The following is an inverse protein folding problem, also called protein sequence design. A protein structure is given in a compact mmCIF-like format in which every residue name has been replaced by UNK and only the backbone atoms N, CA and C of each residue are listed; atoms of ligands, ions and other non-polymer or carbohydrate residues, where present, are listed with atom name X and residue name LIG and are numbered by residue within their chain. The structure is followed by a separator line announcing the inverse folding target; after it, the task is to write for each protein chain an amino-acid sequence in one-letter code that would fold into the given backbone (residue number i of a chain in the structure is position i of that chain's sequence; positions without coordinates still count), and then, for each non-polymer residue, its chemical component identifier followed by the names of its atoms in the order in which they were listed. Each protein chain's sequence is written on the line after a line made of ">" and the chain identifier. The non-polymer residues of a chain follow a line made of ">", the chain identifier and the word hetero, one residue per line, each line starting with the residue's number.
data_IF_488656757831
#
_entry.id   IF_488656757831
#
_cell.length_a   1.000
_cell.length_b   1.000
_cell.length_c   1.000
_cell.angle_alpha   90.00
_cell.angle_beta   90.00
_cell.angle_gamma   90.00
#
_symmetry.space_group_name_H-M   'P 1'
#
loop_
_entity.id
_entity.type
_entity.pdbx_description
1 polymer ?
#
# COMPACT_ATOMS: atom_id res chain seq x y z
N UNK A 1 -14.34 -14.42 40.89
CA UNK A 1 -14.71 -13.20 40.08
C UNK A 1 -13.65 -13.10 39.22
N UNK A 2 -13.39 -13.31 37.73
CA UNK A 2 -12.66 -13.53 36.79
C UNK A 2 -12.11 -12.16 36.74
N UNK A 3 -10.93 -11.62 37.30
CA UNK A 3 -10.42 -9.73 36.89
C UNK A 3 -10.21 -10.00 35.26
N UNK A 4 -11.14 -9.35 34.85
CA UNK A 4 -10.83 -8.96 33.24
C UNK A 4 -10.00 -7.97 33.37
N UNK A 5 -8.65 -8.48 32.91
CA UNK A 5 -7.68 -7.77 32.78
C UNK A 5 -7.97 -7.36 31.18
N UNK A 6 -8.83 -5.77 31.34
CA UNK A 6 -8.93 -5.51 29.82
C UNK A 6 -7.33 -5.13 29.18
N UNK A 7 -7.39 -6.32 28.60
CA UNK A 7 -5.78 -6.24 27.63
C UNK A 7 -5.91 -4.79 26.50
N UNK A 8 -5.17 -3.76 26.98
CA UNK A 8 -5.05 -2.78 26.56
C UNK A 8 -4.10 -2.93 25.59
N UNK A 9 -4.35 -3.37 24.09
CA UNK A 9 -3.54 -2.76 23.09
C UNK A 9 -3.02 -2.30 22.97
N UNK A 10 -2.20 -1.39 23.19
CA UNK A 10 -1.89 0.24 23.01
C UNK A 10 -1.59 0.53 21.69
N UNK A 11 -0.49 -0.45 20.92
CA UNK A 11 -0.50 -0.60 19.40
C UNK A 11 -1.38 -0.04 18.64
N UNK A 12 -2.96 -1.17 18.87
CA UNK A 12 -4.35 -1.07 18.18
C UNK A 12 -4.17 0.58 17.98
N UNK A 13 -4.55 1.12 19.46
CA UNK A 13 -5.10 2.37 20.23
C UNK A 13 -4.43 3.69 19.44
N UNK A 14 -3.13 3.58 19.43
CA UNK A 14 -2.12 4.59 18.74
C UNK A 14 -2.07 4.75 17.52
N UNK A 15 -2.21 3.81 16.98
CA UNK A 15 -1.94 3.09 15.34
C UNK A 15 -3.92 3.97 14.52
N UNK A 16 -4.91 3.51 16.03
CA UNK A 16 -5.97 4.16 14.81
C UNK A 16 -5.90 5.62 15.55
N UNK A 17 -5.38 5.99 16.60
CA UNK A 17 -5.14 7.22 16.66
C UNK A 17 -4.49 8.27 15.40
N UNK A 18 -3.36 7.54 14.85
CA UNK A 18 -2.64 8.11 13.77
C UNK A 18 -3.08 8.51 12.76
N UNK A 19 -4.07 7.55 12.20
CA UNK A 19 -4.88 7.08 10.62
C UNK A 19 -6.09 8.11 11.13
N UNK A 20 -6.60 8.20 12.32
CA UNK A 20 -7.88 9.40 12.53
C UNK A 20 -7.27 10.52 12.27
N UNK A 21 -5.99 10.89 12.77
CA UNK A 21 -5.56 12.53 12.79
C UNK A 21 -5.42 12.44 11.26
N UNK A 22 -4.84 11.75 9.92
CA UNK A 22 -5.15 11.77 9.00
C UNK A 22 -6.24 12.27 8.29
N UNK A 23 -6.96 11.23 8.83
CA UNK A 23 -8.36 11.17 7.72
C UNK A 23 -9.04 12.85 8.41
N UNK A 24 -9.17 12.69 9.74
CA UNK A 24 -9.21 14.67 10.07
C UNK A 24 -8.84 15.37 9.46
N UNK A 25 -7.61 15.60 9.09
CA UNK A 25 -6.66 16.39 8.37
C UNK A 25 -7.14 16.76 7.01
N UNK A 26 -7.33 15.95 6.65
CA UNK A 26 -8.16 15.63 5.23
C UNK A 26 -9.57 16.60 4.97
N UNK A 27 -9.99 16.10 5.90
CA UNK A 27 -11.38 16.41 6.16
C UNK A 27 -11.56 18.13 6.51
N UNK A 28 -10.39 18.69 7.19
CA UNK A 28 -10.54 19.99 8.27
C UNK A 28 -10.06 21.29 6.76
N UNK A 29 -9.28 20.59 6.06
CA UNK A 29 -8.31 21.30 5.50
C UNK A 29 -7.89 22.50 6.19
N UNK A 30 -7.62 22.32 7.61
CA UNK A 30 -7.14 23.48 8.18
C UNK A 30 -5.61 23.34 7.91
N UNK A 31 -4.88 24.87 8.38
CA UNK A 31 -3.34 25.27 7.65
C UNK A 31 -2.76 24.42 9.04
N UNK A 32 -1.29 24.07 7.66
CA UNK A 32 -0.30 23.42 8.78
C UNK A 32 -0.03 23.90 10.03
N UNK A 33 0.05 25.44 10.09
CA UNK A 33 0.66 26.05 11.28
C UNK A 33 -0.05 25.42 12.92
N UNK A 34 -1.76 25.06 12.64
CA UNK A 34 -2.59 24.61 13.49
C UNK A 34 -1.80 23.42 13.76
N UNK A 35 -1.77 22.44 13.50
CA UNK A 35 -1.03 21.35 12.93
C UNK A 35 0.04 21.18 13.97
N UNK A 36 1.22 21.27 13.39
CA UNK A 36 2.07 22.47 14.23
C UNK A 36 1.91 22.32 15.83
N UNK A 37 0.87 23.81 16.07
CA UNK A 37 0.65 23.94 17.29
C UNK A 37 -0.28 23.16 18.34
N UNK A 38 -1.17 22.05 17.43
CA UNK A 38 -1.67 21.10 18.20
C UNK A 38 -0.60 19.79 18.05
N UNK A 39 0.28 19.40 18.04
CA UNK A 39 1.16 18.60 18.00
C UNK A 39 2.42 19.26 19.20
N UNK A 40 2.54 20.60 19.38
CA UNK A 40 3.36 20.46 20.09
C UNK A 40 2.41 20.67 21.56
N UNK A 41 1.11 21.26 21.61
CA UNK A 41 0.53 20.98 23.18
C UNK A 41 0.58 19.77 23.41
N UNK A 42 0.37 18.79 22.68
CA UNK A 42 0.72 17.30 22.87
C UNK A 42 1.57 16.59 22.88
N UNK A 43 2.56 17.09 22.71
CA UNK A 43 3.87 16.87 23.11
C UNK A 43 4.34 16.88 24.34
N UNK A 44 3.82 18.68 24.94
CA UNK A 44 3.67 18.89 26.00
C UNK A 44 3.41 18.38 27.26
N UNK A 45 1.57 18.00 26.70
CA UNK A 45 0.99 17.05 27.20
C UNK A 45 1.55 15.84 27.92
N UNK A 46 2.06 14.65 26.52
CA UNK A 46 2.58 13.61 26.88
C UNK A 46 3.75 13.63 27.75
N UNK A 47 4.74 14.80 27.53
CA UNK A 47 6.14 14.50 28.62
C UNK A 47 5.46 14.78 30.25
N UNK A 48 4.46 16.27 30.21
CA UNK A 48 3.74 16.08 31.73
C UNK A 48 3.24 15.47 32.07
N UNK A 49 2.62 14.21 31.48
CA UNK A 49 1.88 13.29 31.81
C UNK A 49 2.93 12.08 32.86
N UNK A 50 3.96 12.14 31.63
CA UNK A 50 5.25 11.09 31.94
C UNK A 50 5.97 11.51 33.07
N UNK A 51 6.06 12.98 33.36
CA UNK A 51 7.09 13.42 34.61
C UNK A 51 5.55 13.38 36.22
N UNK A 52 4.92 13.67 35.29
CA UNK A 52 4.28 13.61 36.80
C UNK A 52 3.91 12.05 37.48
N UNK A 53 3.89 11.09 36.18
CA UNK A 53 3.97 9.89 36.74
C UNK A 53 5.48 9.27 37.64
N UNK A 54 6.40 10.04 36.93
CA UNK A 54 8.08 9.78 37.69
C UNK A 54 7.85 10.33 39.02
N UNK A 55 7.12 11.03 39.28
CA UNK A 55 7.28 12.47 40.70
C UNK A 55 6.33 11.31 41.33
N UNK A 56 5.30 10.91 40.81
CA UNK A 56 3.64 10.27 41.66
C UNK A 56 4.48 8.93 42.36
N UNK A 57 5.29 7.72 41.21
CA UNK A 57 5.89 6.84 41.80
C UNK A 57 7.36 7.14 42.71
N UNK A 58 8.11 8.18 42.61
CA UNK A 58 8.95 8.75 43.63
C UNK A 58 8.25 8.99 44.91
N UNK A 59 7.04 9.54 44.72
CA UNK A 59 6.48 10.15 46.06
C UNK A 59 6.15 8.87 46.94
N UNK A 60 5.57 7.51 46.15
CA UNK A 60 4.76 6.31 46.63
C UNK A 60 5.78 5.39 46.90
N UNK A 61 7.05 5.58 47.62
CA UNK A 61 8.10 4.34 47.55
C UNK A 61 7.59 3.70 49.32
N UNK A 62 7.77 2.44 49.75
CA UNK A 62 6.67 1.73 50.20
C UNK A 62 6.42 1.82 51.51
N UNK A 63 5.13 1.92 52.10
CA UNK A 63 4.70 1.31 53.29
C UNK A 63 4.22 -0.05 52.78
N UNK A 64 4.72 -1.27 53.51
CA UNK A 64 4.57 -2.55 53.46
C UNK A 64 3.03 -2.44 53.67
N UNK A 65 2.43 -2.96 52.78
CA UNK A 65 0.49 -3.05 53.44
C UNK A 65 0.24 -3.03 52.43
N UNK A 66 -0.35 -2.48 51.63
CA UNK A 66 -1.55 -2.34 50.89
C UNK A 66 -1.55 -1.63 49.29
N UNK A 67 -1.23 -2.48 48.19
CA UNK A 67 -0.73 -1.90 47.07
C UNK A 67 -0.74 -3.14 45.91
N UNK A 68 -2.53 -3.46 45.84
CA UNK A 68 -2.83 -4.11 44.65
C UNK A 68 -4.26 -3.73 43.93
N UNK A 69 -4.39 -2.49 44.06
CA UNK A 69 -5.61 -2.17 43.04
C UNK A 69 -5.24 -0.44 42.87
N UNK A 70 -4.36 0.17 42.94
CA UNK A 70 -4.40 1.35 42.12
C UNK A 70 -3.98 1.59 41.36
N UNK A 71 -3.39 0.43 40.04
CA UNK A 71 -2.51 0.48 39.02
C UNK A 71 -3.66 0.74 37.52
N UNK A 72 -4.69 0.89 37.28
CA UNK A 72 -4.86 1.00 35.97
C UNK A 72 -5.72 2.05 35.68
N UNK A 73 -5.59 3.52 36.82
CA UNK A 73 -5.82 4.37 35.42
C UNK A 73 -4.62 5.62 35.14
N UNK A 74 -3.23 5.08 36.02
CA UNK A 74 -2.63 5.95 35.50
C UNK A 74 -1.81 5.31 34.09
N UNK A 75 -2.02 4.23 33.72
CA UNK A 75 -1.84 3.35 32.51
C UNK A 75 -2.73 4.20 31.00
N UNK A 76 -4.10 4.40 31.80
CA UNK A 76 -4.90 4.51 31.03
C UNK A 76 -4.60 6.16 30.63
N UNK A 77 -4.57 7.18 31.33
CA UNK A 77 -3.93 8.65 31.24
C UNK A 77 -2.65 8.79 29.86
N UNK A 78 -1.78 7.59 30.00
CA UNK A 78 -0.54 7.72 29.31
C UNK A 78 -1.01 6.85 27.78
N UNK A 79 -1.82 6.12 27.82
CA UNK A 79 -2.45 5.62 26.64
C UNK A 79 -3.18 7.00 25.62
N UNK A 80 -3.92 7.57 26.58
CA UNK A 80 -4.73 8.65 26.06
C UNK A 80 -3.89 9.87 25.91
N UNK A 81 -2.78 10.14 26.38
CA UNK A 81 -1.90 11.54 26.19
C UNK A 81 -1.43 10.83 24.61
N UNK A 82 -0.29 9.76 24.94
CA UNK A 82 0.20 9.08 23.61
C UNK A 82 -0.84 9.37 21.91
N UNK A 83 -1.92 8.56 22.55
CA UNK A 83 -2.81 8.72 21.32
C UNK A 83 -3.40 10.29 20.96
N UNK A 84 -3.44 11.08 21.60
CA UNK A 84 -3.57 12.34 21.70
C UNK A 84 -2.30 13.12 20.64
N UNK A 85 -1.03 12.48 20.80
CA UNK A 85 0.10 12.91 20.11
C UNK A 85 -0.17 12.31 18.84
N UNK A 86 -0.38 10.97 18.43
CA UNK A 86 -0.39 9.99 17.62
C UNK A 86 -1.11 10.72 16.65
N UNK A 87 -2.41 11.20 16.62
CA UNK A 87 -3.43 11.85 16.15
C UNK A 87 -2.93 13.18 15.81
N UNK A 88 -2.35 13.55 16.44
CA UNK A 88 -2.10 15.10 15.76
C UNK A 88 -0.96 15.36 14.79
N UNK A 89 -0.02 14.17 15.07
CA UNK A 89 1.26 14.26 14.43
C UNK A 89 0.84 13.48 13.03
N UNK A 90 -0.14 12.44 13.02
CA UNK A 90 -1.44 12.19 12.06
C UNK A 90 -1.61 13.07 10.93
N UNK A 91 -2.40 14.04 11.38
CA UNK A 91 -2.21 15.41 10.69
C UNK A 91 -1.20 16.41 10.12
N UNK A 92 -0.44 16.51 11.22
CA UNK A 92 0.64 17.36 10.79
C UNK A 92 1.19 16.37 9.47
N UNK A 93 1.85 15.66 9.58
CA UNK A 93 2.13 13.99 8.44
C UNK A 93 1.89 14.69 7.05
N UNK A 94 0.19 14.47 7.25
CA UNK A 94 -1.08 14.35 6.35
C UNK A 94 -0.53 16.08 5.61
N UNK A 95 -0.71 16.91 6.20
CA UNK A 95 -0.78 18.66 5.53
C UNK A 95 0.81 18.92 4.86
N UNK A 96 2.01 18.08 5.64
CA UNK A 96 3.54 18.51 5.23
C UNK A 96 3.71 17.47 3.98
N UNK A 97 2.62 16.64 3.03
CA UNK A 97 2.89 15.83 2.66
C UNK A 97 2.18 16.43 1.13
N UNK A 98 0.89 17.58 1.06
CA UNK A 98 0.29 18.15 -0.41
C UNK A 98 1.80 18.68 -0.58
N UNK A 99 1.70 18.68 -1.94
CA UNK A 99 2.85 19.85 -2.65
C UNK A 99 2.28 21.61 -2.82
N UNK A 100 2.77 22.06 -2.90
CA UNK A 100 2.64 23.40 -2.97
C UNK A 100 2.09 24.03 -4.60
N UNK A 101 0.93 23.69 -4.97
CA UNK A 101 0.47 23.93 -5.72
C UNK A 101 0.39 25.42 -6.74
N UNK A 102 0.91 26.22 -5.95
CA UNK A 102 1.05 28.25 -5.37
C UNK A 102 2.17 28.19 -6.07
N UNK A 103 3.51 27.18 -6.42
CA UNK A 103 4.68 27.67 -6.23
C UNK A 103 5.22 27.62 -7.94
N UNK A 104 5.36 28.74 -8.40
CA UNK A 104 5.69 28.15 -9.84
C UNK A 104 6.92 26.93 -10.11
N UNK A 105 7.98 26.96 -9.40
CA UNK A 105 8.60 26.03 -9.88
C UNK A 105 8.06 24.48 -9.75
N UNK A 106 6.97 24.07 -9.40
CA UNK A 106 5.79 23.22 -9.40
C UNK A 106 5.47 22.75 -10.95
N UNK A 107 5.70 21.62 -11.55
CA UNK A 107 5.27 21.86 -12.80
C UNK A 107 3.82 22.00 -12.57
N UNK A 108 3.19 21.51 -12.30
CA UNK A 108 1.68 21.42 -12.11
C UNK A 108 1.24 22.88 -12.27
N UNK A 109 1.92 23.70 -11.97
CA UNK A 109 1.61 25.24 -12.12
C UNK A 109 1.80 25.84 -14.01
N UNK A 110 1.99 25.22 -14.58
CA UNK A 110 2.10 24.97 -15.67
C UNK A 110 1.10 24.22 -16.70
N UNK A 111 0.20 23.62 -15.83
CA UNK A 111 -1.19 22.92 -16.73
C UNK A 111 -2.03 23.90 -17.58
N UNK A 112 -2.14 23.27 -18.45
CA UNK A 112 -3.46 23.83 -19.27
C UNK A 112 -3.33 25.20 -19.63
N UNK A 113 -2.03 25.80 -20.00
CA UNK A 113 -1.74 26.76 -20.49
C UNK A 113 -2.14 27.48 -22.11
N UNK A 114 -2.28 26.28 -22.71
CA UNK A 114 -2.50 26.14 -23.94
C UNK A 114 -1.95 26.31 -24.91
N UNK A 115 -0.35 27.01 -24.09
CA UNK A 115 1.11 27.09 -25.15
C UNK A 115 1.61 25.43 -25.02
N UNK A 116 2.47 25.01 -26.50
CA UNK A 116 3.29 23.99 -26.54
C UNK A 116 4.79 24.62 -25.91
N UNK A 117 4.59 23.28 -24.66
CA UNK A 117 6.12 23.17 -24.27
C UNK A 117 7.19 22.25 -24.62
N UNK A 118 8.25 22.95 -24.51
CA UNK A 118 9.41 21.52 -23.89
C UNK A 118 9.50 21.57 -22.37
N UNK A 119 9.72 20.17 -22.15
CA UNK A 119 10.55 20.04 -21.07
C UNK A 119 10.82 19.06 -20.74
N UNK A 120 11.99 19.12 -20.31
CA UNK A 120 13.16 18.06 -19.94
C UNK A 120 12.77 17.42 -18.53
N UNK A 121 13.55 15.91 -18.47
CA UNK A 121 13.58 15.28 -17.09
C UNK A 121 13.81 13.76 -17.60
N UNK A 122 14.00 13.12 -15.81
CA UNK A 122 14.61 12.17 -15.83
C UNK A 122 13.37 10.95 -16.18
N UNK A 123 13.35 9.44 -16.91
CA UNK A 123 12.40 8.66 -16.42
C UNK A 123 12.46 8.35 -15.03
N UNK A 124 11.47 8.14 -14.59
CA UNK A 124 11.91 7.80 -13.16
C UNK A 124 11.19 6.40 -12.64
N UNK A 125 10.58 5.92 -13.80
CA UNK A 125 10.12 4.48 -13.25
C UNK A 125 10.25 3.02 -14.10
N UNK A 126 10.02 2.50 -13.90
CA UNK A 126 9.89 1.20 -14.93
C UNK A 126 8.53 1.85 -16.60
N UNK A 127 9.01 1.68 -17.46
CA UNK A 127 8.07 1.96 -18.60
C UNK A 127 7.08 1.14 -18.85
N UNK A 128 5.73 1.71 -18.86
CA UNK A 128 4.57 0.74 -19.04
C UNK A 128 4.11 0.69 -20.48
N UNK A 129 4.41 -0.54 -21.36
CA UNK A 129 4.12 -0.47 -22.37
C UNK A 129 2.69 -1.37 -22.51
N UNK A 130 1.80 -0.17 -23.51
CA UNK A 130 0.37 -1.24 -24.27
C UNK A 130 0.72 -0.85 -25.68
N UNK A 131 -0.47 -1.43 -25.51
CA UNK A 131 -0.85 -1.54 -27.45
C UNK A 131 -0.43 -0.45 -28.53
N UNK A 132 -1.27 0.62 -27.75
CA UNK A 132 -0.94 1.82 -28.91
C UNK A 132 -0.11 3.02 -28.11
N UNK A 133 0.12 2.99 -26.70
CA UNK A 133 1.36 3.78 -26.55
C UNK A 133 2.03 3.34 -25.22
N UNK A 134 3.08 4.13 -24.95
CA UNK A 134 4.18 3.76 -23.90
C UNK A 134 3.84 4.85 -22.74
N UNK A 135 3.32 4.30 -21.74
CA UNK A 135 3.30 5.60 -20.17
C UNK A 135 5.05 5.26 -19.39
N UNK A 136 4.88 6.88 -19.09
CA UNK A 136 6.61 7.01 -19.12
C UNK A 136 6.04 7.97 -17.40
N UNK A 137 7.19 7.72 -16.20
CA UNK A 137 6.79 9.07 -15.51
C UNK A 137 8.14 9.50 -15.56
N UNK A 138 8.15 10.85 -15.68
CA UNK A 138 9.35 11.62 -15.63
C UNK A 138 9.14 12.81 -14.53
N UNK A 139 10.73 11.94 -14.09
CA UNK A 139 10.78 13.58 -13.02
C UNK A 139 11.68 14.73 -13.70
N UNK A 140 10.83 16.01 -13.58
CA UNK A 140 11.25 16.83 -14.37
C UNK A 140 11.81 18.26 -13.99
N UNK A 141 12.76 18.41 -14.57
CA UNK A 141 14.00 19.32 -14.25
C UNK A 141 13.81 20.50 -14.85
N UNK A 142 13.44 20.73 -15.85
CA UNK A 142 13.63 22.00 -16.96
C UNK A 142 12.82 22.33 -17.78
N UNK A 143 11.77 23.40 -17.71
CA UNK A 143 10.52 23.90 -18.84
C UNK A 143 11.06 25.04 -19.46
N UNK A 144 10.84 24.93 -20.57
CA UNK A 144 10.87 26.16 -21.54
C UNK A 144 9.93 26.34 -22.68
N UNK A 145 10.07 27.66 -22.90
CA UNK A 145 8.57 27.53 -24.16
C UNK A 145 9.46 27.09 -25.38
N UNK A 146 8.34 26.14 -26.01
CA UNK A 146 8.60 25.16 -27.71
C UNK A 146 9.28 26.27 -28.53
N UNK A 147 10.91 25.86 -28.82
CA UNK A 147 11.34 26.95 -30.17
C UNK A 147 12.30 27.94 -29.70
N UNK A 148 12.40 27.78 -28.01
CA UNK A 148 13.34 28.33 -27.50
C UNK A 148 14.39 27.81 -26.83
N UNK A 149 16.07 28.48 -26.84
CA UNK A 149 16.64 27.46 -25.99
C UNK A 149 17.18 28.58 -24.82
N UNK A 150 17.11 29.40 -24.63
CA UNK A 150 17.56 30.93 -23.73
C UNK A 150 16.56 30.49 -22.61
N UNK A 151 15.58 30.92 -22.91
CA UNK A 151 13.92 30.56 -21.62
C UNK A 151 14.44 29.71 -20.52
N UNK A 152 15.59 29.11 -19.52
CA UNK A 152 15.29 27.42 -18.69
C UNK A 152 14.64 28.05 -17.60
N UNK A 153 13.96 27.53 -17.12
CA UNK A 153 12.45 27.76 -16.15
C UNK A 153 13.00 26.12 -15.28
N UNK A 154 13.91 26.55 -14.34
CA UNK A 154 13.87 25.42 -12.97
C UNK A 154 12.58 24.73 -12.61
N UNK A 155 11.86 23.40 -13.01
CA UNK A 155 10.75 23.18 -12.40
C UNK A 155 11.13 21.10 -11.65
N UNK A 156 10.21 21.22 -10.18
CA UNK A 156 10.08 19.84 -10.01
C UNK A 156 8.56 19.48 -10.57
N UNK A 157 8.82 18.15 -10.17
CA UNK A 157 7.30 17.83 -9.77
C UNK A 157 7.41 16.37 -10.84
N UNK A 158 6.56 15.18 -10.80
CA UNK A 158 6.45 14.05 -11.76
C UNK A 158 5.15 14.09 -12.43
N UNK A 159 5.67 14.01 -13.94
CA UNK A 159 4.71 14.30 -14.96
C UNK A 159 4.29 12.48 -15.84
N UNK A 160 3.53 12.57 -16.18
CA UNK A 160 2.49 11.33 -16.66
C UNK A 160 2.63 11.87 -18.38
N UNK A 161 3.74 10.85 -18.80
CA UNK A 161 4.36 11.06 -20.42
C UNK A 161 3.52 10.23 -21.42
N UNK A 162 2.41 10.03 -22.14
CA UNK A 162 2.26 9.21 -23.05
C UNK A 162 2.66 9.31 -24.54
N UNK A 163 3.45 8.42 -25.06
CA UNK A 163 4.23 8.22 -26.27
C UNK A 163 3.34 7.40 -27.02
N UNK A 164 3.01 8.35 -28.46
CA UNK A 164 2.37 7.56 -29.65
C UNK A 164 2.91 6.44 -30.37
N UNK A 165 4.27 6.33 -29.88
CA UNK A 165 5.06 5.50 -30.34
C UNK A 165 5.34 4.75 -29.67
N UNK A 166 4.30 2.76 -29.47
CA UNK A 166 4.55 1.63 -29.02
C UNK A 166 6.31 1.50 -29.33
N UNK A 167 7.32 1.79 -29.94
CA UNK A 167 8.54 0.90 -30.34
C UNK A 167 9.68 2.02 -29.88
N UNK A 168 9.20 2.65 -29.21
CA UNK A 168 9.83 3.52 -28.15
C UNK A 168 10.83 2.95 -27.01
N UNK A 169 11.97 2.39 -27.08
CA UNK A 169 12.12 1.62 -26.21
C UNK A 169 13.16 2.81 -25.30
N UNK A 170 12.54 3.55 -24.55
CA UNK A 170 13.27 4.30 -23.21
C UNK A 170 12.96 3.22 -22.18
N UNK A 171 14.00 3.70 -21.21
CA UNK A 171 14.56 2.86 -20.48
C UNK A 171 14.63 4.05 -18.82
N UNK A 172 14.65 3.16 -17.57
CA UNK A 172 14.59 4.09 -16.12
C UNK A 172 16.18 5.04 -16.28
N UNK A 173 15.88 6.24 -16.18
CA UNK A 173 17.48 6.87 -15.80
C UNK A 173 17.73 7.50 -17.60
N UNK A 174 17.13 7.29 -18.26
CA UNK A 174 16.92 8.05 -19.39
C UNK A 174 16.45 9.63 -19.04
N UNK A 175 17.49 10.67 -19.87
CA UNK A 175 17.18 11.96 -19.89
C UNK A 175 16.47 12.12 -20.92
N UNK A 176 15.07 13.03 -20.89
CA UNK A 176 14.41 12.94 -22.15
C UNK A 176 13.79 14.38 -22.19
N UNK A 177 14.41 14.91 -23.71
CA UNK A 177 13.12 16.22 -24.38
C UNK A 177 11.92 15.53 -24.36
N UNK A 178 11.53 16.63 -24.29
CA UNK A 178 9.83 15.85 -24.45
C UNK A 178 8.77 17.27 -24.83
N UNK A 179 8.44 16.89 -25.80
CA UNK A 179 7.20 17.92 -26.45
C UNK A 179 6.12 18.26 -26.51
N UNK A 180 5.16 19.34 -25.82
CA UNK A 180 3.52 18.84 -26.25
C UNK A 180 2.92 19.66 -25.19
N UNK A 181 1.66 19.60 -24.43
CA UNK A 181 1.08 20.42 -23.85
C UNK A 181 0.89 20.02 -22.47
N UNK A 182 1.68 20.29 -21.59
CA UNK A 182 1.10 20.01 -20.14
C UNK A 182 -0.15 20.36 -19.69
N UNK A 183 -1.18 19.25 -19.49
CA UNK A 183 -2.51 19.04 -19.16
C UNK A 183 -2.45 18.95 -17.95
N UNK A 184 -3.61 19.18 -17.01
CA UNK A 184 -4.17 18.86 -15.46
C UNK A 184 -5.08 17.13 -16.15
N UNK A 185 -4.37 15.79 -15.52
CA UNK A 185 -4.95 14.50 -15.33
C UNK A 185 -6.86 15.01 -15.41
N UNK A 186 -7.87 14.42 -16.39
CA UNK A 186 -8.90 14.31 -16.28
C UNK A 186 -9.32 14.19 -15.23
N UNK A 187 -10.54 15.15 -15.14
CA UNK A 187 -11.53 13.97 -13.93
C UNK A 187 -12.42 13.23 -14.62
N UNK A 188 -13.09 12.35 -13.87
CA UNK A 188 -13.50 10.97 -14.67
C UNK A 188 -14.85 11.03 -13.91
N UNK A 189 -16.57 10.92 -14.42
CA UNK A 189 -17.66 10.68 -13.38
C UNK A 189 -17.43 9.55 -12.89
N UNK A 190 -17.41 8.24 -12.76
CA UNK A 190 -16.87 7.15 -12.34
C UNK A 190 -16.17 7.02 -11.22
N UNK A 191 -14.68 7.64 -11.45
CA UNK A 191 -13.66 7.27 -11.10
C UNK A 191 -12.37 8.27 -11.00
N UNK A 192 -12.04 9.01 -9.89
CA UNK A 192 -11.18 10.21 -10.19
C UNK A 192 -9.69 9.72 -10.51
N UNK A 193 -9.55 9.57 -12.05
CA UNK A 193 -8.84 9.57 -12.43
C UNK A 193 -6.96 10.55 -12.15
N UNK A 194 -7.75 11.52 -11.90
CA UNK A 194 -6.71 12.80 -11.57
C UNK A 194 -6.68 12.56 -9.80
N UNK A 195 -7.56 12.30 -8.65
CA UNK A 195 -7.39 12.05 -7.53
C UNK A 195 -6.01 10.77 -7.62
N UNK A 196 -6.18 9.63 -8.23
CA UNK A 196 -5.97 8.83 -8.58
C UNK A 196 -4.03 8.88 -9.03
N UNK A 197 -3.73 9.64 -9.66
CA UNK A 197 -2.43 9.59 -9.81
C UNK A 197 -1.89 11.07 -8.86
N UNK A 198 -2.72 12.23 -8.35
CA UNK A 198 -2.47 12.88 -7.39
C UNK A 198 -2.06 12.23 -5.93
N UNK A 199 -2.29 10.91 -5.93
CA UNK A 199 -1.65 9.80 -4.86
C UNK A 199 -0.39 9.23 -4.90
N UNK A 200 -0.11 9.03 -6.54
CA UNK A 200 1.27 8.81 -6.74
C UNK A 200 2.40 10.09 -6.80
N UNK A 201 1.82 11.01 -6.78
CA UNK A 201 2.85 12.60 -6.55
C UNK A 201 2.40 12.88 -8.50
N UNK A 202 2.04 12.50 -9.25
CA UNK A 202 1.59 12.92 -11.05
C UNK A 202 0.44 14.37 -10.67
N UNK A 203 1.04 15.20 -10.77
CA UNK A 203 0.09 16.34 -10.85
C UNK A 203 -0.68 16.65 -12.31
N UNK A 204 0.69 16.46 -13.10
CA UNK A 204 0.56 16.75 -14.48
C UNK A 204 0.57 15.61 -15.66
N UNK A 205 0.10 15.81 -16.79
CA UNK A 205 0.35 14.87 -17.56
C UNK A 205 0.68 15.38 -19.36
N UNK A 206 1.84 14.47 -20.21
CA UNK A 206 1.86 15.08 -21.50
C UNK A 206 1.42 13.82 -22.08
N UNK A 207 -0.32 14.18 -22.91
CA UNK A 207 -0.36 13.21 -23.87
C UNK A 207 -0.14 13.52 -25.51
N UNK A 208 0.37 12.25 -25.57
CA UNK A 208 0.86 12.43 -27.21
C UNK A 208 2.00 12.88 -26.96
N UNK A 209 3.22 13.15 -26.33
CA UNK A 209 4.18 13.81 -26.27
C UNK A 209 5.33 13.35 -27.22
N UNK A 210 6.18 13.86 -28.01
CA UNK A 210 7.28 13.54 -28.82
C UNK A 210 8.47 13.87 -27.67
N UNK A 211 8.91 12.17 -27.75
CA UNK A 211 10.36 12.16 -26.81
C UNK A 211 11.76 12.33 -27.79
N UNK A 212 12.57 12.74 -27.35
CA UNK A 212 13.78 12.37 -27.76
C UNK A 212 14.76 12.50 -26.61
N UNK A 213 15.70 11.28 -26.75
CA UNK A 213 16.75 10.81 -25.29
C UNK A 213 17.97 11.80 -25.64
N UNK A 214 18.07 12.27 -24.81
CA UNK A 214 19.46 13.35 -24.85
C UNK A 214 20.33 12.69 -23.72
N UNK A 215 20.18 11.91 -22.81
CA UNK A 215 21.77 10.98 -22.13
C UNK A 215 20.71 9.73 -21.53
N UNK A 216 21.30 8.52 -21.01
CA UNK A 216 20.93 7.74 -20.55
C UNK A 216 21.88 7.24 -18.81
N UNK A 217 21.15 6.91 -18.30
CA UNK A 217 21.91 6.31 -17.24
C UNK A 217 22.12 7.46 -15.94
N UNK A 218 21.06 8.52 -16.32
CA UNK A 218 21.90 9.64 -14.96
C UNK A 218 20.07 9.05 -13.85
N UNK A 219 19.91 8.28 -13.99
CA UNK A 219 19.10 7.17 -12.45
C UNK A 219 19.56 7.34 -11.59
N UNK A 220 19.37 6.36 -10.27
CA UNK A 220 19.74 6.00 -9.33
C UNK A 220 20.51 4.50 -9.80
N UNK A 221 21.77 3.95 -9.36
CA UNK A 221 22.16 3.22 -9.70
C UNK A 221 21.27 1.62 -9.16
N UNK A 222 21.05 1.80 -7.88
CA UNK A 222 19.80 1.02 -7.22
C UNK A 222 18.88 0.43 -8.19
N UNK A 223 18.29 1.41 -8.36
CA UNK A 223 16.74 1.29 -8.80
C UNK A 223 17.04 0.41 -10.51
N UNK A 224 18.08 1.24 -10.98
CA UNK A 224 18.32 0.31 -12.59
C UNK A 224 18.89 -0.69 -12.25
N UNK A 225 19.66 -1.31 -11.43
CA UNK A 225 20.13 -2.55 -11.00
C UNK A 225 18.36 -3.15 -10.94
N UNK A 226 17.67 -2.98 -10.32
CA UNK A 226 16.35 -3.41 -10.11
C UNK A 226 15.77 -3.46 -11.05
N UNK A 227 14.92 -2.52 -11.69
CA UNK A 227 14.53 -2.64 -13.51
C UNK A 227 14.90 -3.71 -14.13
N UNK A 228 16.88 -3.39 -14.25
CA UNK A 228 16.89 -4.18 -15.11
C UNK A 228 16.92 -6.16 -15.04
N UNK A 229 16.93 -6.00 -13.54
CA UNK A 229 16.61 -7.56 -13.00
C UNK A 229 15.23 -7.72 -13.75
N UNK A 230 14.50 -6.86 -13.37
CA UNK A 230 12.91 -7.45 -13.57
C UNK A 230 12.57 -7.50 -15.10
N UNK A 231 13.55 -6.18 -16.15
CA UNK A 231 13.50 -6.44 -17.17
C UNK A 231 14.11 -8.12 -17.97
N UNK A 232 15.02 -8.36 -17.42
CA UNK A 232 15.69 -9.80 -17.94
C UNK A 232 14.74 -10.50 -16.99
N UNK A 233 14.14 -10.77 -15.95
CA UNK A 233 13.17 -11.87 -15.65
C UNK A 233 11.74 -11.44 -16.22
N UNK A 234 11.25 -10.46 -16.89
CA UNK A 234 9.94 -10.10 -17.94
C UNK A 234 10.68 -10.54 -19.77
N UNK A 235 12.09 -10.76 -19.67
CA UNK A 235 12.03 -11.28 -21.28
C UNK A 235 12.32 -13.08 -21.40
N UNK A 236 12.84 -13.21 -19.90
CA UNK A 236 12.62 -14.98 -19.62
C UNK A 236 11.36 -15.74 -19.84
N UNK A 237 10.32 -15.05 -19.31
CA UNK A 237 9.23 -15.21 -18.75
C UNK A 237 8.81 -15.38 -20.52
N UNK A 238 8.78 -14.48 -21.56
CA UNK A 238 8.07 -14.57 -22.61
C UNK A 238 9.08 -15.30 -23.44
N UNK A 239 10.36 -15.45 -23.17
CA UNK A 239 11.04 -16.73 -23.76
C UNK A 239 10.40 -17.55 -23.57
N UNK A 240 9.91 -18.02 -22.40
CA UNK A 240 9.62 -19.80 -21.79
C UNK A 240 8.19 -19.99 -21.99
N UNK A 241 7.25 -18.97 -22.05
CA UNK A 241 5.89 -19.35 -22.44
C UNK A 241 5.32 -18.47 -24.19
N UNK A 242 4.51 -18.93 -24.09
CA UNK A 242 3.54 -18.26 -25.44
C UNK A 242 2.45 -17.38 -24.57
N UNK A 243 2.32 -15.93 -25.46
CA UNK A 243 1.19 -14.93 -24.86
C UNK A 243 -0.45 -16.29 -25.28
N UNK A 244 -1.54 -16.31 -24.17
CA UNK A 244 -1.57 -15.22 -23.12
C UNK A 244 -0.56 -15.64 -21.93
N UNK A 245 -0.28 -16.37 -21.47
CA UNK A 245 0.66 -17.21 -20.22
C UNK A 245 1.25 -16.48 -20.13
N UNK A 246 2.58 -16.41 -20.71
CA UNK A 246 3.54 -15.69 -20.59
C UNK A 246 2.97 -13.92 -19.95
N UNK A 247 2.12 -13.65 -20.40
CA UNK A 247 1.49 -12.16 -20.06
C UNK A 247 0.76 -12.02 -18.54
N UNK A 248 0.24 -13.49 -18.27
CA UNK A 248 -0.37 -13.96 -17.11
C UNK A 248 0.80 -14.23 -16.35
N UNK A 249 1.58 -15.35 -16.55
CA UNK A 249 2.81 -15.21 -15.49
C UNK A 249 3.51 -13.56 -15.18
N UNK A 250 3.73 -12.93 -15.86
CA UNK A 250 4.67 -11.48 -15.77
C UNK A 250 3.68 -10.71 -14.92
N UNK A 251 2.07 -10.65 -15.11
CA UNK A 251 1.36 -9.90 -13.85
C UNK A 251 1.67 -10.84 -12.56
N UNK A 252 1.28 -11.77 -12.74
CA UNK A 252 1.33 -12.72 -11.03
C UNK A 252 2.90 -12.52 -10.37
N UNK A 253 3.75 -12.65 -10.99
CA UNK A 253 5.13 -12.45 -10.32
C UNK A 253 5.85 -11.69 -10.88
N UNK A 254 5.56 -10.60 -11.38
CA UNK A 254 6.80 -9.25 -11.77
C UNK A 254 5.49 -8.03 -11.52
N UNK A 255 4.34 -8.31 -11.48
CA UNK A 255 3.31 -6.92 -11.64
C UNK A 255 3.31 -6.38 -12.84
N UNK A 256 3.25 -7.13 -13.96
CA UNK A 256 3.45 -6.40 -15.35
C UNK A 256 2.18 -6.58 -15.75
N UNK A 257 1.11 -6.09 -15.98
CA UNK A 257 -0.54 -6.31 -16.19
C UNK A 257 -0.72 -5.62 -17.62
N UNK A 258 0.36 -4.99 -18.37
CA UNK A 258 -0.30 -4.08 -19.80
C UNK A 258 -0.27 -5.15 -20.81
N UNK A 259 0.52 -6.36 -20.70
CA UNK A 259 0.56 -7.37 -21.68
C UNK A 259 -0.36 -8.03 -21.70
N UNK A 260 -1.02 -8.60 -21.20
CA UNK A 260 -2.81 -9.24 -20.47
C UNK A 260 -3.60 -8.74 -21.90
N UNK A 261 -4.31 -9.51 -23.22
CA UNK A 261 -4.56 -9.66 -23.72
C UNK A 261 -6.40 -8.91 -23.14
N UNK A 262 -6.75 -8.07 -24.13
CA UNK A 262 -8.07 -7.29 -23.72
C UNK A 262 -9.30 -8.28 -23.63
N UNK A 263 -9.34 -9.77 -24.20
CA UNK A 263 -10.33 -10.37 -23.96
C UNK A 263 -9.99 -11.50 -22.88
N UNK A 264 -8.69 -11.75 -22.25
CA UNK A 264 -8.48 -12.08 -20.90
C UNK A 264 -8.87 -11.20 -19.84
N UNK A 265 -8.41 -9.99 -20.06
CA UNK A 265 -8.43 -9.26 -18.83
C UNK A 265 -10.06 -9.16 -18.63
N UNK A 266 -10.86 -8.96 -19.56
CA UNK A 266 -12.43 -8.76 -19.64
C UNK A 266 -13.04 -9.94 -19.05
N UNK A 267 -12.46 -11.09 -19.16
CA UNK A 267 -12.98 -12.16 -18.72
C UNK A 267 -12.42 -12.37 -17.06
N UNK A 268 -11.47 -12.41 -16.79
CA UNK A 268 -10.99 -11.54 -15.32
C UNK A 268 -12.46 -10.83 -14.85
N UNK A 269 -12.44 -10.06 -15.28
CA UNK A 269 -13.34 -8.80 -15.04
C UNK A 269 -14.89 -8.73 -14.49
N UNK A 270 -15.27 -9.92 -15.33
CA UNK A 270 -16.48 -10.34 -15.64
C UNK A 270 -16.67 -11.66 -14.39
N UNK A 271 -15.90 -12.48 -13.98
CA UNK A 271 -15.58 -13.85 -13.10
C UNK A 271 -15.10 -12.90 -11.65
N UNK A 272 -14.76 -11.70 -11.57
CA UNK A 272 -14.44 -10.78 -10.31
C UNK A 272 -13.26 -11.06 -10.12
N UNK A 273 -12.51 -12.28 -10.75
CA UNK A 273 -11.37 -12.99 -10.32
C UNK A 273 -10.05 -11.77 -11.02
N UNK A 274 -10.30 -10.80 -10.90
CA UNK A 274 -9.05 -9.78 -11.80
C UNK A 274 -8.01 -9.44 -10.52
N UNK A 275 -8.53 -9.89 -8.77
CA UNK A 275 -7.66 -9.82 -7.91
C UNK A 275 -6.61 -10.92 -7.97
N UNK A 276 -6.66 -12.47 -9.16
CA UNK A 276 -5.68 -13.31 -9.08
C UNK A 276 -4.43 -12.88 -10.10
N UNK A 277 -4.58 -12.06 -11.13
CA UNK A 277 -3.48 -11.91 -12.23
C UNK A 277 -2.97 -10.91 -11.29
N UNK A 278 -3.79 -10.06 -10.46
CA UNK A 278 -2.53 -8.73 -9.36
C UNK A 278 -2.23 -9.62 -8.40
N UNK A 279 -0.75 -8.96 -8.03
CA UNK A 279 -0.14 -9.73 -6.91
C UNK A 279 -1.10 -9.28 -5.56
N UNK A 280 -1.27 -10.54 -5.20
CA UNK A 280 -1.94 -10.94 -4.13
C UNK A 280 -1.74 -11.19 -2.38
N UNK A 281 -2.07 -11.18 -1.62
CA UNK A 281 -1.46 -11.55 -0.24
C UNK A 281 -1.11 -13.10 -0.37
N UNK A 282 -1.31 -13.72 -0.83
CA UNK A 282 -1.31 -15.26 -1.54
C UNK A 282 -0.13 -15.88 -1.53
N UNK A 283 0.37 -14.86 -2.70
CA UNK A 283 1.35 -14.96 -3.67
C UNK A 283 2.58 -14.31 -3.12
N UNK A 284 2.36 -13.49 -2.07
CA UNK A 284 3.28 -12.62 -1.07
C UNK A 284 3.81 -14.24 0.31
N UNK A 285 2.42 -14.79 0.33
CA UNK A 285 2.94 -15.60 1.73
C UNK A 285 3.64 -16.87 1.11
N UNK A 286 3.37 -17.30 -0.61
CA UNK A 286 4.18 -18.40 -1.07
C UNK A 286 5.53 -17.61 -0.90
N UNK A 287 5.82 -16.91 -1.25
CA UNK A 287 7.07 -16.07 -1.62
C UNK A 287 7.77 -15.83 -0.16
N UNK A 288 7.15 -15.70 1.04
CA UNK A 288 7.66 -15.63 2.21
C UNK A 288 8.05 -16.68 2.90
N UNK A 289 7.17 -17.89 2.77
CA UNK A 289 7.13 -19.33 3.02
C UNK A 289 8.65 -20.02 1.72
N UNK A 290 8.60 -20.09 1.04
CA UNK A 290 9.70 -20.29 0.31
C UNK A 290 11.20 -19.79 0.71
N UNK A 291 11.24 -18.38 1.25
CA UNK A 291 12.00 -17.71 1.35
C UNK A 291 13.14 -18.18 2.71
N UNK A 292 12.12 -18.42 3.35
CA UNK A 292 12.13 -18.83 4.75
C UNK A 292 12.54 -20.42 5.29
N UNK A 293 12.01 -21.14 4.03
CA UNK A 293 12.70 -22.66 3.91
C UNK A 293 14.06 -22.40 3.27
N UNK A 294 14.22 -21.94 2.71
CA UNK A 294 15.67 -21.97 1.68
C UNK A 294 16.86 -21.53 3.05
N UNK A 295 16.37 -20.05 3.11
CA UNK A 295 17.25 -19.24 3.90
C UNK A 295 17.09 -20.00 5.24
N UNK A 296 16.18 -20.52 5.77
CA UNK A 296 16.15 -21.43 7.11
C UNK A 296 16.85 -22.55 7.49
N UNK A 297 17.05 -23.14 5.99
CA UNK A 297 17.99 -24.30 5.81
C UNK A 297 19.94 -23.87 6.03
N UNK A 298 19.76 -22.73 5.13
CA UNK A 298 20.99 -22.42 5.24
C UNK A 298 21.54 -21.49 6.04
N UNK A 299 21.10 -20.57 6.80
CA UNK A 299 21.40 -19.85 7.31
C UNK A 299 21.38 -19.94 8.98
N UNK A 300 20.04 -21.22 8.93
CA UNK A 300 19.53 -21.38 10.39
C UNK A 300 18.34 -20.43 10.86
N UNK A 301 17.42 -20.63 11.92
CA UNK A 301 16.47 -20.54 12.36
C UNK A 301 16.10 -18.83 12.01
N UNK A 302 16.99 -17.94 12.87
CA UNK A 302 17.56 -16.91 13.21
C UNK A 302 17.72 -15.64 12.17
N UNK A 303 19.42 -16.05 11.74
CA UNK A 303 19.45 -15.25 10.29
C UNK A 303 18.98 -15.85 9.12
N UNK A 304 18.18 -17.26 9.09
CA UNK A 304 17.47 -17.28 7.88
C UNK A 304 15.73 -16.47 7.81
N UNK A 305 15.68 -16.20 8.94
CA UNK A 305 14.72 -15.03 9.04
C UNK A 305 14.54 -14.12 8.53
N UNK A 306 15.87 -13.46 9.31
CA UNK A 306 16.37 -11.72 8.73
C UNK A 306 16.91 -12.42 6.75
N UNK A 307 17.39 -12.94 6.54
CA UNK A 307 17.35 -12.90 5.22
C UNK A 307 16.48 -12.93 4.72
N UNK A 308 15.28 -13.70 4.78
CA UNK A 308 13.82 -13.74 4.60
C UNK A 308 13.17 -13.10 4.82
N UNK A 309 13.21 -11.87 5.37
CA UNK A 309 12.82 -10.33 5.61
C UNK A 309 13.44 -9.77 4.72
N UNK A 310 14.53 -9.50 4.51
CA UNK A 310 15.10 -8.76 3.42
C UNK A 310 14.95 -9.27 1.79
N UNK A 311 14.74 -10.68 1.40
CA UNK A 311 14.44 -10.98 0.36
C UNK A 311 12.90 -10.51 0.22
N UNK A 312 11.93 -10.88 0.91
CA UNK A 312 10.71 -10.28 1.30
C UNK A 312 10.58 -8.78 0.52
N UNK A 313 11.62 -8.17 1.58
CA UNK A 313 11.01 -6.74 0.95
C UNK A 313 12.22 -6.29 -0.33
N UNK A 314 13.16 -6.91 -0.95
CA UNK A 314 13.37 -6.75 -2.36
C UNK A 314 12.68 -7.42 -3.31
N UNK A 315 12.04 -8.10 -3.27
CA UNK A 315 11.17 -8.53 -4.40
C UNK A 315 9.75 -7.58 -4.14
N UNK A 316 9.11 -7.37 -2.90
CA UNK A 316 8.34 -6.25 -2.65
C UNK A 316 8.64 -4.94 -3.92
N UNK A 317 10.00 -4.59 -3.68
CA UNK A 317 10.49 -3.48 -4.60
C UNK A 317 10.52 -4.29 -5.73
N UNK A 318 11.15 -5.08 -6.44
CA UNK A 318 11.11 -5.37 -7.60
C UNK A 318 10.36 -5.41 -7.97
N UNK A 319 8.37 -5.70 -7.50
CA UNK A 319 7.43 -5.91 -8.27
C UNK A 319 6.34 -4.83 -8.46
N UNK A 320 6.97 -3.70 -7.88
CA UNK A 320 6.51 -2.46 -7.85
C UNK A 320 5.70 -1.76 -6.60
N UNK A 321 5.84 -2.65 -5.53
CA UNK A 321 5.30 -1.84 -4.36
C UNK A 321 4.11 -1.28 -4.52
N UNK A 322 2.55 -1.93 -4.76
CA UNK A 322 1.72 -1.63 -4.73
C UNK A 322 1.04 -2.16 -3.48
N UNK A 323 0.08 -1.34 -2.79
CA UNK A 323 0.07 -0.96 -1.67
C UNK A 323 -0.85 -2.70 -1.00
N UNK A 324 -1.06 -3.53 -1.44
CA UNK A 324 -1.26 -4.79 -1.46
C UNK A 324 -0.39 -6.02 -1.12
N UNK A 325 0.98 -5.57 -1.87
CA UNK A 325 1.84 -6.15 -1.64
C UNK A 325 2.78 -5.74 -0.73
N UNK A 326 2.80 -4.18 -0.24
CA UNK A 326 3.54 -3.60 0.75
C UNK A 326 3.13 -4.20 2.17
N UNK A 327 1.61 -4.32 2.21
CA UNK A 327 1.17 -4.70 3.32
C UNK A 327 1.22 -5.97 3.37
N UNK A 328 1.30 -6.98 2.60
CA UNK A 328 1.60 -8.27 2.85
C UNK A 328 2.76 -8.95 3.55
N UNK A 329 3.85 -7.83 2.43
CA UNK A 329 5.44 -7.93 3.15
C UNK A 329 5.30 -7.28 4.64
N UNK A 330 5.04 -6.28 5.07
CA UNK A 330 4.92 -5.49 5.91
C UNK A 330 4.27 -7.53 7.24
N UNK A 331 3.40 -7.24 7.16
CA UNK A 331 2.62 -8.22 7.33
C UNK A 331 3.13 -9.76 7.78
N UNK A 332 3.87 -10.19 6.65
CA UNK A 332 4.55 -11.28 6.60
C UNK A 332 6.01 -11.29 7.75
N UNK A 333 6.57 -9.89 7.31
CA UNK A 333 7.90 -9.51 8.29
C UNK A 333 8.05 -9.30 9.76
N UNK A 334 6.52 -9.28 10.49
CA UNK A 334 6.10 -9.01 11.65
C UNK A 334 5.69 -10.45 11.96
N UNK A 335 5.31 -11.37 11.23
CA UNK A 335 4.44 -13.02 11.41
C UNK A 335 6.22 -13.25 11.95
N UNK A 336 7.39 -13.29 10.87
CA UNK A 336 8.72 -13.87 11.13
C UNK A 336 9.46 -13.25 13.01
N UNK A 337 9.30 -12.09 12.98
CA UNK A 337 8.96 -11.49 14.13
C UNK A 337 8.96 -12.17 15.14
N UNK A 338 7.28 -11.94 15.29
CA UNK A 338 6.64 -12.56 16.49
C UNK A 338 6.96 -14.00 16.74
N UNK A 339 7.51 -14.65 15.40
CA UNK A 339 7.67 -16.24 15.75
C UNK A 339 8.95 -15.97 16.45
N UNK A 340 10.21 -15.39 16.29
CA UNK A 340 11.81 -15.60 16.83
C UNK A 340 10.96 -15.40 18.57
N UNK A 341 10.28 -13.95 18.20
CA UNK A 341 10.34 -13.69 20.07
C UNK A 341 9.34 -14.84 20.66
N UNK A 342 8.51 -15.33 19.84
CA UNK A 342 7.86 -16.66 20.60
C UNK A 342 5.99 -16.20 21.20
N UNK A 343 6.27 -14.72 20.73
CA UNK A 343 4.51 -14.32 21.05
C UNK A 343 3.14 -14.41 20.09
N UNK A 344 2.09 -14.79 20.15
CA UNK A 344 1.28 -14.75 18.99
C UNK A 344 0.90 -13.51 18.43
N UNK A 345 0.99 -13.56 17.38
CA UNK A 345 0.41 -12.14 16.88
C UNK A 345 -1.31 -11.97 17.01
N UNK A 346 -1.69 -10.67 17.63
CA UNK A 346 -2.74 -10.20 17.55
C UNK A 346 -3.05 -9.96 16.45
N UNK A 347 -3.82 -10.10 15.26
CA UNK A 347 -4.38 -9.92 13.53
C UNK A 347 -4.47 -8.53 13.55
N UNK A 348 -5.35 -8.17 14.74
CA UNK A 348 -6.14 -6.76 14.85
C UNK A 348 -4.88 -5.87 14.67
N UNK A 349 -4.01 -5.66 15.56
CA UNK A 349 -2.91 -4.64 16.40
C UNK A 349 -1.75 -4.99 15.05
N UNK A 350 -1.83 -6.33 14.37
CA UNK A 350 -0.43 -6.35 13.23
C UNK A 350 -1.44 -5.48 12.02
N UNK A 351 -2.82 -5.48 11.83
CA UNK A 351 -3.03 -4.71 11.30
C UNK A 351 -2.98 -3.31 10.75
N UNK A 352 -3.49 -2.78 11.84
CA UNK A 352 -4.13 -1.36 12.32
C UNK A 352 -2.52 -0.94 12.21
N UNK A 353 -1.23 -1.46 12.79
CA UNK A 353 -0.29 -0.78 12.83
C UNK A 353 0.63 -0.47 11.48
N UNK A 354 0.07 -1.64 10.60
CA UNK A 354 0.69 -2.29 9.21
C UNK A 354 0.04 -0.82 8.28
N UNK A 355 -1.42 -0.54 8.66
CA UNK A 355 -2.06 0.63 7.96
C UNK A 355 -1.55 1.81 8.44
N UNK A 356 -0.73 2.24 9.78
CA UNK A 356 -0.36 3.31 10.24
C UNK A 356 1.04 3.17 9.74
N UNK A 357 1.70 2.12 9.40
CA UNK A 357 3.56 2.57 9.11
C UNK A 357 3.42 2.76 7.42
N UNK A 358 2.16 2.28 6.49
CA UNK A 358 2.30 2.81 5.27
C UNK A 358 1.20 3.85 5.06
N UNK A 359 0.86 4.94 5.80
CA UNK A 359 0.14 5.93 5.95
C UNK A 359 1.16 7.02 6.45
N UNK A 360 1.84 6.29 7.07
CA UNK A 360 3.49 7.06 7.78
C UNK A 360 4.13 7.56 6.49
N UNK A 361 4.36 6.77 5.34
CA UNK A 361 5.30 7.13 4.05
C UNK A 361 4.62 7.26 2.98
N UNK A 362 3.61 7.23 3.05
CA UNK A 362 2.43 7.99 2.08
C UNK A 362 1.10 8.51 3.06
N UNK A 363 0.65 9.51 3.31
CA UNK A 363 -0.65 9.78 3.99
C UNK A 363 -1.31 9.12 3.21
N UNK A 364 -1.35 9.88 1.89
CA UNK A 364 -2.35 9.67 1.01
C UNK A 364 -3.14 8.03 0.32
N UNK A 365 -2.19 7.13 1.09
CA UNK A 365 -2.51 5.79 1.32
C UNK A 365 -4.32 5.50 1.36
N UNK A 366 -4.45 5.94 2.67
CA UNK A 366 -6.20 5.72 2.64
C UNK A 366 -7.08 5.66 1.88
N UNK A 367 -6.91 6.39 0.88
CA UNK A 367 -7.79 6.45 -0.15
C UNK A 367 -7.41 6.06 -1.44
N UNK A 368 -6.33 5.08 -1.69
CA UNK A 368 -6.13 4.11 -2.57
C UNK A 368 -6.86 3.03 -2.18
N UNK A 369 -7.70 2.57 -3.68
CA UNK A 369 -8.32 2.00 -3.55
C UNK A 369 -8.00 0.69 -3.37
N UNK A 370 -6.66 -0.28 -3.96
CA UNK A 370 -6.21 -1.28 -3.57
C UNK A 370 -6.17 -1.41 -2.40
N UNK A 371 -5.44 -0.11 -1.68
CA UNK A 371 -5.21 -0.12 -0.22
C UNK A 371 -6.32 -0.94 1.06
N UNK A 372 -7.80 0.18 0.23
CA UNK A 372 -9.04 -0.21 1.00
C UNK A 372 -9.38 -1.68 0.95
N UNK A 373 -9.49 -1.80 -0.50
CA UNK A 373 -10.24 -3.55 -0.58
C UNK A 373 -9.37 -4.57 0.33
N UNK A 374 -7.69 -4.30 0.06
CA UNK A 374 -7.08 -5.47 0.50
C UNK A 374 -7.32 -5.29 1.97
N UNK A 375 -7.32 -4.41 2.94
CA UNK A 375 -7.28 -3.77 4.12
C UNK A 375 -8.77 -4.43 4.36
N UNK A 376 -10.01 -4.03 3.92
CA UNK A 376 -11.11 -4.61 4.10
C UNK A 376 -11.06 -6.47 4.10
N UNK A 377 -10.95 -6.71 2.83
CA UNK A 377 -10.64 -8.47 2.82
C UNK A 377 -9.91 -8.66 4.28
N UNK A 378 -8.97 -8.48 4.80
CA UNK A 378 -7.97 -8.61 5.85
C UNK A 378 -8.89 -8.66 6.90
N UNK A 379 -9.25 -7.29 7.06
CA UNK A 379 -9.98 -7.03 8.13
C UNK A 379 -11.02 -8.17 8.31
N UNK A 380 -12.07 -8.63 7.49
CA UNK A 380 -12.99 -9.27 7.21
C UNK A 380 -12.92 -10.66 7.41
N UNK A 381 -11.51 -11.34 7.08
CA UNK A 381 -10.93 -12.41 7.20
C UNK A 381 -10.77 -12.74 8.78
N UNK A 382 -9.95 -11.57 9.41
CA UNK A 382 -9.42 -11.33 10.88
C UNK A 382 -10.88 -11.57 11.67
N UNK A 383 -11.88 -10.82 11.40
CA UNK A 383 -13.48 -10.99 12.25
C UNK A 383 -14.24 -11.79 11.95
N UNK A 384 -14.50 -12.20 11.34
CA UNK A 384 -15.55 -13.74 10.30
C UNK A 384 -14.59 -14.98 10.09
N UNK A 385 -13.28 -14.88 9.64
CA UNK A 385 -13.38 -16.60 9.04
C UNK A 385 -13.15 -17.61 10.26
N UNK A 386 -12.90 -16.86 12.16
CA UNK A 386 -13.03 -18.16 12.67
C UNK A 386 -14.35 -18.64 13.34
N UNK A 387 -15.19 -17.12 13.39
CA UNK A 387 -16.54 -17.34 13.92
C UNK A 387 -17.42 -18.72 12.78
N UNK A 388 -17.04 -17.84 11.57
CA UNK A 388 -17.96 -18.53 10.37
C UNK A 388 -17.50 -20.11 10.32
N UNK A 389 -16.04 -20.28 10.36
CA UNK A 389 -15.45 -21.80 10.72
C UNK A 389 -16.10 -22.29 11.34
N UNK A 390 -16.68 -21.96 12.72
CA UNK A 390 -17.66 -22.53 14.15
C UNK A 390 -18.31 -22.92 13.79
N UNK A 391 -19.23 -21.90 13.24
CA UNK A 391 -20.64 -21.50 13.30
C UNK A 391 -20.88 -22.81 12.12
N UNK A 392 -20.46 -22.90 10.99
CA UNK A 392 -20.13 -24.27 9.88
C UNK A 392 -20.14 -25.56 10.81
N UNK A 393 -19.10 -25.64 11.30
CA UNK A 393 -18.67 -26.66 11.80
C UNK A 393 -19.58 -27.40 12.91
N UNK A 394 -20.13 -26.29 13.82
CA UNK A 394 -21.51 -26.70 14.45
C UNK A 394 -22.98 -27.04 13.86
N UNK A 395 -22.79 -26.54 13.06
CA UNK A 395 -24.25 -27.13 11.86
C UNK A 395 -23.60 -28.61 11.21
N UNK A 396 -22.36 -28.69 11.11
CA UNK A 396 -22.38 -30.15 10.32
C UNK A 396 -22.67 -30.95 11.75
N UNK A 397 -21.98 -30.61 12.66
CA UNK A 397 -22.08 -31.53 13.60
C UNK A 397 -23.58 -32.17 14.29
N UNK A 398 -24.05 -31.58 13.85
CA UNK A 398 -25.37 -32.19 13.88
C UNK A 398 -25.82 -32.76 13.13
N UNK A 399 -25.10 -33.18 12.20
CA UNK A 399 -25.74 -34.20 11.15
C UNK A 399 -24.39 -35.42 10.97
N UNK A 400 -23.56 -34.78 11.05
CA UNK A 400 -21.72 -35.73 11.11
C UNK A 400 -21.13 -35.45 12.21
N UNK A 401 -20.81 -36.68 12.43
CA UNK A 401 -19.32 -36.73 13.87
C UNK A 401 -18.45 -36.14 13.62
N UNK A 402 -18.31 -34.88 14.90
CA UNK A 402 -17.60 -34.24 14.98
C UNK A 402 -16.25 -33.83 14.64
N UNK A 403 -15.52 -35.07 14.22
CA UNK A 403 -14.09 -34.98 13.41
C UNK A 403 -14.21 -34.93 12.53
N UNK A 404 -15.06 -35.11 11.86
CA UNK A 404 -15.55 -35.63 10.53
C UNK A 404 -16.13 -33.81 10.23
N UNK A 405 -16.91 -33.61 10.35
CA UNK A 405 -17.95 -31.93 10.70
C UNK A 405 -16.40 -30.96 10.86
N UNK A 406 -15.51 -31.21 11.80
CA UNK A 406 -14.46 -30.54 11.59
C UNK A 406 -13.20 -30.43 10.44
N UNK A 407 -13.34 -31.26 9.62
CA UNK A 407 -12.05 -32.08 8.47
C UNK A 407 -13.08 -31.08 7.68
N UNK A 408 -14.50 -31.37 7.46
CA UNK A 408 -15.05 -30.93 6.37
C UNK A 408 -15.10 -29.45 6.37
N UNK A 409 -15.07 -28.69 7.87
CA UNK A 409 -15.40 -27.43 7.67
C UNK A 409 -13.59 -26.42 7.75
N UNK A 410 -12.90 -27.14 7.68
CA UNK A 410 -11.76 -27.01 7.10
C UNK A 410 -11.23 -26.39 5.95
N UNK A 411 -11.72 -27.36 5.19
CA UNK A 411 -11.47 -27.60 3.66
C UNK A 411 -12.21 -26.54 3.38
N UNK A 412 -13.71 -26.57 3.77
CA UNK A 412 -14.87 -25.83 2.66
C UNK A 412 -14.34 -24.25 3.42
N UNK A 413 -14.37 -24.45 4.90
CA UNK A 413 -13.37 -23.03 5.20
C UNK A 413 -12.83 -22.48 4.52
N UNK A 414 -11.39 -22.72 3.76
CA UNK A 414 -10.44 -22.41 3.43
C UNK A 414 -10.73 -21.21 2.06
N UNK A 415 -11.66 -22.31 1.54
CA UNK A 415 -11.87 -22.02 -0.22
C UNK A 415 -13.04 -20.97 -0.19
N UNK A 416 -14.06 -21.67 0.60
CA UNK A 416 -15.78 -20.75 0.65
C UNK A 416 -15.69 -19.44 1.81
N UNK A 417 -15.87 -19.94 2.82
CA UNK A 417 -15.88 -19.50 4.08
C UNK A 417 -14.99 -17.66 4.12
N UNK A 418 -13.67 -18.14 3.95
CA UNK A 418 -12.73 -17.24 3.70
C UNK A 418 -13.12 -15.80 2.65
N UNK A 419 -13.68 -16.66 1.08
CA UNK A 419 -14.36 -15.77 0.33
C UNK A 419 -15.06 -14.97 0.91
N UNK A 420 -16.38 -15.35 1.46
CA UNK A 420 -17.12 -15.00 1.88
C UNK A 420 -16.94 -13.57 3.19
N UNK A 421 -15.95 -14.45 3.59
CA UNK A 421 -15.80 -13.49 4.83
C UNK A 421 -15.28 -11.81 4.21
N UNK A 422 -14.29 -12.07 3.59
CA UNK A 422 -13.52 -10.89 2.60
C UNK A 422 -14.50 -10.66 1.77
N UNK A 423 -15.55 -10.80 1.10
CA UNK A 423 -16.61 -10.33 0.33
C UNK A 423 -17.57 -9.31 0.97
N UNK A 424 -17.78 -10.01 2.43
CA UNK A 424 -18.76 -8.78 3.30
C UNK A 424 -17.75 -7.55 3.58
N UNK A 425 -16.97 -7.36 4.02
CA UNK A 425 -16.10 -6.13 3.82
C UNK A 425 -16.01 -5.48 2.91
N UNK A 426 -15.55 -5.89 1.43
CA UNK A 426 -15.23 -5.75 0.18
C UNK A 426 -16.48 -4.97 -1.04
N UNK A 427 -17.50 -5.36 -0.34
CA UNK A 427 -18.76 -5.36 -0.96
C UNK A 427 -19.13 -3.93 -1.16
N UNK A 428 -19.41 -3.36 -0.21
CA UNK A 428 -19.48 -2.23 0.00
C UNK A 428 -18.44 -1.36 -0.93
N UNK A 429 -16.94 -1.11 -0.40
CA UNK A 429 -16.33 -0.23 -0.74
C UNK A 429 -16.11 -0.83 -2.78
N UNK A 430 -16.57 -1.90 -3.03
CA UNK A 430 -16.36 -2.39 -4.77
C UNK A 430 -17.91 -1.45 -5.20
N UNK A 431 -18.91 -1.56 -4.87
CA UNK A 431 -20.14 -1.41 -4.99
C UNK A 431 -20.18 0.61 -5.33
N UNK A 432 -19.24 1.22 -4.19
CA UNK A 432 -18.84 2.88 -4.39
C UNK A 432 -18.25 2.67 -5.71
N UNK A 433 -16.85 2.14 -5.72
CA UNK A 433 -16.10 2.87 -6.26
C UNK A 433 -16.37 2.25 -8.16
N UNK A 434 -17.31 0.82 -8.20
CA UNK A 434 -17.38 0.55 -9.21
C UNK A 434 -18.69 0.22 -9.67
N UNK A 435 -19.62 1.03 -8.87
CA UNK A 435 -21.03 1.09 -9.63
C UNK A 435 -21.21 -0.56 -9.80
N UNK A 436 -20.75 -1.55 -9.52
CA UNK A 436 -20.96 -2.96 -10.04
C UNK A 436 -20.68 -3.93 -9.24
N UNK A 437 -21.61 -5.39 -8.96
CA UNK A 437 -21.04 -6.17 -8.13
C UNK A 437 -21.24 -7.13 -9.09
N UNK A 438 -20.16 -8.09 -9.36
CA UNK A 438 -20.61 -9.56 -10.35
C UNK A 438 -20.65 -10.48 -9.18
N UNK A 439 -21.92 -11.28 -9.25
CA UNK A 439 -22.65 -12.15 -8.60
C UNK A 439 -22.32 -13.39 -9.16
N UNK A 440 -21.35 -13.41 -9.99
CA UNK A 440 -20.53 -14.54 -10.93
C UNK A 440 -19.42 -14.90 -9.83
N UNK A 441 -18.61 -13.85 -9.54
CA UNK A 441 -17.80 -13.88 -8.20
C UNK A 441 -17.72 -14.61 -6.89
N UNK A 442 -19.60 -14.88 -6.58
CA UNK A 442 -19.35 -15.69 -5.54
C UNK A 442 -18.92 -17.10 -5.55
N UNK A 443 -19.08 -17.83 -6.90
CA UNK A 443 -18.82 -18.98 -7.53
C UNK A 443 -17.69 -18.90 -7.89
N UNK A 444 -17.23 -18.05 -8.96
CA UNK A 444 -15.84 -18.10 -9.81
C UNK A 444 -14.67 -18.27 -8.57
N UNK A 445 -14.22 -17.49 -7.78
CA UNK A 445 -13.41 -17.73 -6.76
C UNK A 445 -13.64 -18.51 -5.99
N UNK A 446 -13.93 -19.38 -5.13
CA UNK A 446 -13.93 -20.33 -4.45
C UNK A 446 -14.05 -22.16 -5.66
N UNK A 447 -14.36 -21.50 -6.94
CA UNK A 447 -13.58 -22.98 -7.68
C UNK A 447 -12.17 -22.73 -8.26
N UNK A 448 -11.61 -21.95 -8.07
CA UNK A 448 -10.18 -21.37 -8.20
C UNK A 448 -8.96 -21.78 -7.61
N UNK A 449 -9.47 -20.95 -6.55
CA UNK A 449 -8.92 -20.74 -5.05
C UNK A 449 -9.18 -22.56 -4.78
#
# INVERSE_FOLDING_TARGET
>A
MRHKYTITMPLLWLSLAFLAGVIIANATAWPAALWYALTGAAVFISVAVVIFRRIQTARTAPHFGDLADSQPTSFSLQLAAFSLLAFTFGGLRYQTALPDLSNPAFIATHNDTGERISVTGIVNSFPEVRDNFVSLRVATDDLRPYGTTTQHQPVYGLALVRLIDPAANFQYGDRLLLHGYLETPPESEDFSYREYLARQGIYSQLRSARATRIESGQGNPFWAAVYNLKSKALATVYQLWPDPEASLFAGILLGVETGIPKPVAQAFKETGTTHIIAISGFNMAIVAALFMGIFGELFGPQRGALAAALGLGLYTILVGADPAVVRAAIMGVLALFARQVGRRQNALNTLAFTAALMTLVNPQTPWDVGFQLSFAATLGLVLYAQPMQNAFASLLARRLPKTTARKSAAIVGEYVLFTFAAQITTLPIMAYHFGSISWVAFLANPAIL
#
